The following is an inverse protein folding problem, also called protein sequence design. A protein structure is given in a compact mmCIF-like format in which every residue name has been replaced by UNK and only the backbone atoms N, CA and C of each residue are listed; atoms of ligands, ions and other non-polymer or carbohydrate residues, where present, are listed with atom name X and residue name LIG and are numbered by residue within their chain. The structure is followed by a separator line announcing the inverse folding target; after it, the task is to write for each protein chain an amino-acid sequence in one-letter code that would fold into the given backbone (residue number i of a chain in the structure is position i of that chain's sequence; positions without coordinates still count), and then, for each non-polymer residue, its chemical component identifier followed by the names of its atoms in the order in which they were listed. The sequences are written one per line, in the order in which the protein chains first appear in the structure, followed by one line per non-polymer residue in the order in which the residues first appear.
data_IF_130340025511
#
_entry.id   IF_130340025511
#
_cell.length_a   1.000
_cell.length_b   1.000
_cell.length_c   1.000
_cell.angle_alpha   90.00
_cell.angle_beta   90.00
_cell.angle_gamma   90.00
#
_symmetry.space_group_name_H-M   'P 1'
#
loop_
_entity.id
_entity.type
_entity.pdbx_description
1 polymer ?
#
# COMPACT_ATOMS: atom_id res chain seq x y z
N UNK A 1 -22.03 -8.21 -7.26
CA UNK A 1 -22.75 -8.79 -5.96
C UNK A 1 -21.30 -9.17 -5.42
N UNK A 2 -21.79 -9.24 -4.19
CA UNK A 2 -20.25 -9.34 -2.74
C UNK A 2 -19.62 -11.17 -3.16
N UNK A 3 -21.15 -11.74 -3.93
CA UNK A 3 -20.89 -13.14 -4.76
C UNK A 3 -19.70 -13.10 -5.46
N UNK A 4 -19.74 -12.58 -6.27
CA UNK A 4 -18.85 -12.68 -7.42
C UNK A 4 -17.31 -12.33 -7.47
N UNK A 5 -17.39 -11.08 -6.24
CA UNK A 5 -16.19 -10.23 -5.92
C UNK A 5 -15.71 -11.63 -4.87
N UNK A 6 -16.31 -12.30 -4.37
CA UNK A 6 -15.43 -13.18 -3.64
C UNK A 6 -15.18 -14.28 -4.25
N UNK A 7 -15.54 -14.63 -5.46
CA UNK A 7 -15.02 -15.76 -6.46
C UNK A 7 -14.17 -15.13 -7.18
N UNK A 8 -13.82 -14.57 -7.50
CA UNK A 8 -12.25 -13.32 -8.33
C UNK A 8 -11.70 -13.38 -7.40
N UNK A 9 -11.54 -13.26 -6.24
CA UNK A 9 -10.36 -13.33 -4.95
C UNK A 9 -10.18 -14.79 -4.59
N UNK A 10 -11.09 -15.85 -4.67
CA UNK A 10 -11.25 -16.99 -4.49
C UNK A 10 -10.48 -17.90 -5.70
N UNK A 11 -10.57 -17.19 -7.04
CA UNK A 11 -9.53 -17.84 -8.15
C UNK A 11 -8.14 -17.49 -7.96
N UNK A 12 -7.92 -16.25 -7.56
CA UNK A 12 -6.73 -15.78 -7.67
C UNK A 12 -5.88 -16.08 -6.52
N UNK A 13 -6.29 -16.09 -5.24
CA UNK A 13 -5.64 -17.10 -4.46
C UNK A 13 -5.68 -18.85 -4.66
N UNK A 14 -6.28 -19.47 -5.23
CA UNK A 14 -6.20 -20.58 -5.30
C UNK A 14 -5.59 -22.09 -5.80
N UNK A 15 -4.71 -21.08 -6.71
CA UNK A 15 -3.41 -21.72 -7.08
C UNK A 15 -2.13 -21.53 -5.97
N UNK A 16 -2.63 -20.90 -5.01
CA UNK A 16 -1.45 -20.97 -4.20
C UNK A 16 -2.50 -21.54 -2.52
N UNK A 17 -2.05 -22.80 -2.52
CA UNK A 17 -2.90 -23.61 -1.44
C UNK A 17 -2.07 -22.99 0.02
N UNK A 18 -1.23 -21.99 0.43
CA UNK A 18 -0.91 -21.27 1.42
C UNK A 18 -1.76 -20.55 2.28
N UNK A 19 -2.69 -19.59 0.85
CA UNK A 19 -3.43 -18.32 1.30
C UNK A 19 -4.86 -19.21 1.65
N UNK A 20 -5.47 -20.32 0.92
CA UNK A 20 -6.12 -21.16 1.83
C UNK A 20 -6.54 -22.05 3.07
N UNK A 21 -5.13 -22.14 3.16
CA UNK A 21 -5.16 -22.59 4.17
C UNK A 21 -4.90 -21.99 5.38
N UNK A 22 -4.34 -20.53 5.17
CA UNK A 22 -3.95 -19.34 6.15
C UNK A 22 -5.76 -18.83 6.26
N UNK A 23 -6.61 -18.77 5.43
CA UNK A 23 -7.88 -17.96 5.31
C UNK A 23 -8.76 -18.90 5.88
N UNK A 24 -8.32 -20.13 6.15
CA UNK A 24 -8.93 -21.12 6.71
C UNK A 24 -8.85 -21.71 8.38
N UNK A 25 -7.96 -21.01 8.69
CA UNK A 25 -7.00 -21.62 9.89
C UNK A 25 -7.27 -20.12 10.37
N UNK A 26 -7.80 -18.80 10.13
CA UNK A 26 -8.17 -17.80 10.77
C UNK A 26 -9.56 -17.30 10.14
N UNK A 27 -10.25 -17.56 11.01
CA UNK A 27 -12.10 -17.04 10.42
C UNK A 27 -12.07 -15.47 10.43
N UNK A 28 -11.16 -14.83 11.32
CA UNK A 28 -11.36 -12.98 11.80
C UNK A 28 -10.48 -12.29 10.38
N UNK A 29 -9.00 -13.27 9.64
CA UNK A 29 -9.08 -12.56 8.56
C UNK A 29 -9.94 -13.19 7.58
N UNK A 30 -10.74 -14.10 7.43
CA UNK A 30 -11.78 -14.57 6.32
C UNK A 30 -12.52 -13.02 6.27
N UNK A 31 -13.19 -12.86 7.75
CA UNK A 31 -14.23 -12.37 8.12
C UNK A 31 -14.26 -10.83 7.33
N UNK A 32 -12.93 -10.34 7.90
CA UNK A 32 -12.48 -9.02 7.56
C UNK A 32 -12.58 -9.02 5.96
N UNK A 33 -11.92 -9.83 5.11
CA UNK A 33 -11.58 -10.06 3.48
C UNK A 33 -12.72 -9.62 3.05
N UNK A 34 -13.87 -10.39 3.64
CA UNK A 34 -15.19 -10.15 3.22
C UNK A 34 -15.64 -8.78 2.96
N UNK A 35 -15.60 -8.45 4.23
CA UNK A 35 -15.74 -6.98 4.80
C UNK A 35 -15.26 -5.85 3.37
N UNK A 36 -14.01 -6.16 3.64
CA UNK A 36 -13.58 -5.49 2.50
C UNK A 36 -14.16 -5.74 1.13
N UNK A 37 -13.78 -6.97 0.44
CA UNK A 37 -13.96 -6.86 -1.13
C UNK A 37 -15.49 -6.56 -1.36
N UNK A 38 -16.64 -6.40 -0.16
CA UNK A 38 -17.72 -6.21 -0.45
C UNK A 38 -17.96 -4.66 -0.24
N UNK A 39 -16.94 -4.01 0.84
CA UNK A 39 -16.90 -2.45 0.85
C UNK A 39 -16.86 -2.03 -0.56
N UNK A 40 -15.20 -1.86 -0.97
CA UNK A 40 -14.55 -1.25 -2.02
C UNK A 40 -14.41 -2.76 -3.31
N UNK A 41 -14.53 -1.91 -4.28
CA UNK A 41 -14.57 -2.71 -5.65
C UNK A 41 -12.88 -3.01 -6.00
N UNK A 42 -12.52 -1.56 -5.84
CA UNK A 42 -10.75 -1.58 -6.25
C UNK A 42 -10.13 -2.01 -4.81
N UNK A 43 -10.17 -2.56 -4.02
CA UNK A 43 -9.70 -3.15 -3.24
C UNK A 43 -9.74 -4.54 -3.87
N UNK A 44 -10.74 -5.16 -3.73
CA UNK A 44 -11.29 -6.67 -4.49
C UNK A 44 -10.72 -6.55 -5.68
N UNK A 45 -10.41 -5.87 -7.24
CA UNK A 45 -9.19 -5.85 -7.99
C UNK A 45 -7.61 -6.03 -7.73
N UNK A 46 -7.52 -5.22 -6.50
CA UNK A 46 -6.20 -5.29 -5.99
C UNK A 46 -5.54 -6.57 -5.33
N UNK A 47 -6.55 -7.49 -4.47
CA UNK A 47 -6.51 -8.43 -3.97
C UNK A 47 -6.02 -9.52 -5.06
N UNK A 48 -7.04 -9.31 -6.23
CA UNK A 48 -7.27 -10.40 -7.38
C UNK A 48 -5.67 -10.33 -8.02
N UNK A 49 -5.26 -9.33 -8.18
CA UNK A 49 -4.26 -8.96 -9.21
C UNK A 49 -3.14 -9.20 -8.62
N UNK A 50 -3.30 -8.62 -6.59
CA UNK A 50 -1.58 -9.27 -6.42
C UNK A 50 -1.65 -9.85 -4.79
N UNK A 51 -2.27 -11.05 -4.75
CA UNK A 51 -2.69 -11.62 -3.65
C UNK A 51 -1.43 -11.84 -2.28
N UNK A 52 -0.49 -11.51 -2.37
CA UNK A 52 0.49 -11.09 -1.42
C UNK A 52 0.09 -9.82 -0.66
N UNK A 53 -0.53 -8.97 -0.60
CA UNK A 53 -1.41 -8.14 0.13
C UNK A 53 -1.98 -8.34 1.07
N UNK A 54 -2.87 -9.89 1.43
CA UNK A 54 -3.24 -10.54 1.91
C UNK A 54 -2.66 -10.95 3.68
N UNK A 55 -1.23 -10.93 3.37
CA UNK A 55 -0.51 -10.57 4.16
C UNK A 55 -0.23 -9.82 5.15
N UNK A 56 -1.10 -8.92 4.47
CA UNK A 56 -1.41 -7.27 5.65
C UNK A 56 -2.01 -7.71 6.60
N UNK A 57 -3.22 -9.11 6.16
CA UNK A 57 -4.96 -9.13 6.84
C UNK A 57 -3.83 -10.12 8.29
N UNK A 58 -3.39 -10.33 8.48
CA UNK A 58 -2.39 -11.12 9.36
C UNK A 58 -2.54 -10.64 10.51
N UNK A 59 -2.41 -9.49 10.52
CA UNK A 59 -2.02 -8.98 11.57
C UNK A 59 -3.26 -8.55 12.57
N UNK A 60 -2.99 -8.27 13.72
CA UNK A 60 -4.92 -7.95 14.28
C UNK A 60 -4.97 -6.62 13.91
N UNK A 61 -6.22 -6.61 13.09
CA UNK A 61 -6.27 -4.89 12.87
C UNK A 61 -6.68 -4.73 14.29
N UNK A 62 -7.38 -4.96 15.10
CA UNK A 62 -7.13 -3.83 16.60
C UNK A 62 -6.25 -3.63 17.13
N UNK A 63 -4.91 -3.89 16.73
CA UNK A 63 -3.75 -3.29 16.89
C UNK A 63 -3.30 -2.66 15.68
N UNK A 64 -3.93 -1.89 14.60
CA UNK A 64 -3.56 -1.51 14.31
C UNK A 64 -3.45 0.31 14.58
N UNK A 65 -2.45 0.91 14.33
CA UNK A 65 -2.05 2.46 14.58
C UNK A 65 -1.59 3.30 13.64
N UNK A 66 -2.51 4.55 13.55
CA UNK A 66 -1.83 5.45 12.36
C UNK A 66 -0.38 5.84 12.30
N UNK A 67 0.16 5.65 11.28
CA UNK A 67 1.53 6.03 11.33
C UNK A 67 2.10 7.08 10.64
N UNK A 68 3.05 7.73 11.01
CA UNK A 68 3.13 9.31 11.12
C UNK A 68 4.39 8.75 9.45
N UNK A 69 4.71 9.54 8.71
CA UNK A 69 5.26 10.11 7.82
C UNK A 69 6.55 9.51 7.92
N UNK A 70 7.22 9.93 9.12
CA UNK A 70 8.33 9.28 8.94
C UNK A 70 8.01 7.83 9.36
N UNK A 71 7.61 7.06 10.10
CA UNK A 71 7.35 6.05 10.36
C UNK A 71 7.05 4.90 9.00
N UNK A 72 6.07 5.57 8.30
CA UNK A 72 5.95 5.24 6.86
C UNK A 72 7.52 4.63 5.67
N UNK A 73 8.23 6.50 6.05
CA UNK A 73 9.61 6.23 5.42
C UNK A 73 10.35 5.29 5.78
N UNK A 74 10.47 5.25 7.27
CA UNK A 74 11.53 3.79 7.82
C UNK A 74 11.02 2.80 6.91
N UNK A 75 9.56 1.79 7.27
CA UNK A 75 9.12 0.91 6.64
C UNK A 75 9.49 0.73 5.04
N UNK A 76 8.84 1.51 4.46
CA UNK A 76 9.69 1.86 3.23
C UNK A 76 11.33 1.71 3.26
N UNK A 77 11.85 2.31 3.64
CA UNK A 77 13.50 2.25 3.60
C UNK A 77 13.90 0.70 3.67
N UNK A 78 13.11 0.28 4.94
CA UNK A 78 13.48 -0.98 5.48
C UNK A 78 13.34 -2.26 4.00
N UNK A 79 12.11 -2.05 3.60
CA UNK A 79 11.41 -2.70 2.15
C UNK A 79 12.87 -2.89 1.14
N UNK A 80 13.01 -1.53 0.94
CA UNK A 80 14.05 -1.34 -0.40
C UNK A 80 15.49 -1.73 -0.10
N UNK A 81 15.75 -1.65 1.14
CA UNK A 81 17.27 -1.85 1.46
C UNK A 81 17.84 -3.51 1.29
N UNK A 82 16.76 -4.41 1.73
CA UNK A 82 16.92 -6.25 1.13
C UNK A 82 16.66 -6.46 -0.37
N UNK A 83 17.14 -5.54 -1.78
CA UNK A 83 17.18 -5.55 -2.84
C UNK A 83 18.18 -5.21 -3.39
N UNK A 84 19.19 -5.92 -3.75
CA UNK A 84 20.97 -4.87 -4.28
C UNK A 84 20.79 -5.29 -5.97
N UNK A 85 21.71 -4.26 -6.47
CA UNK A 85 21.39 -3.31 -6.79
C UNK A 85 20.06 -3.28 -7.59
N UNK A 86 19.08 -2.03 -7.07
CA UNK A 86 17.38 -2.02 -7.93
C UNK A 86 17.88 -1.70 -9.21
N UNK A 87 17.00 -2.67 -10.20
CA UNK A 87 16.70 -1.77 -11.54
C UNK A 87 15.10 -1.19 -11.45
N UNK A 88 14.76 0.21 -12.46
CA UNK A 88 13.85 0.85 -12.32
C UNK A 88 12.59 0.17 -12.08
N UNK A 89 12.28 -1.27 -12.86
CA UNK A 89 11.22 -2.02 -12.66
C UNK A 89 10.84 -2.16 -11.26
N UNK A 90 11.60 -2.89 -10.73
CA UNK A 90 11.80 -3.86 -9.61
C UNK A 90 11.44 -2.46 -8.54
N UNK A 91 12.34 -1.38 -8.64
CA UNK A 91 11.86 -0.50 -7.84
C UNK A 91 10.16 0.07 -7.74
N UNK A 92 9.72 0.06 -9.17
CA UNK A 92 8.08 0.89 -9.54
C UNK A 92 7.23 -0.40 -8.75
N UNK A 93 7.69 -1.87 -8.97
CA UNK A 93 6.74 -2.93 -8.44
C UNK A 93 6.79 -2.71 -6.92
N UNK A 94 7.79 -2.72 -6.25
CA UNK A 94 7.91 -2.70 -4.74
C UNK A 94 7.25 -0.99 -4.06
N UNK A 95 7.23 -0.20 -4.94
CA UNK A 95 6.81 1.03 -4.22
C UNK A 95 5.38 0.93 -5.18
N UNK A 96 4.47 0.14 -5.69
CA UNK A 96 3.34 0.04 -5.89
C UNK A 96 2.53 -1.15 -4.97
N UNK A 97 3.24 -2.24 -4.68
CA UNK A 97 3.13 -3.24 -3.74
C UNK A 97 3.61 -2.60 -2.29
N UNK A 98 4.26 -1.90 -2.07
CA UNK A 98 4.05 -1.05 -0.71
C UNK A 98 2.68 -0.29 -0.41
N UNK A 99 3.11 0.44 -1.36
CA UNK A 99 1.58 1.51 -1.64
C UNK A 99 0.42 0.72 -1.64
N UNK A 100 0.43 -0.02 -1.70
CA UNK A 100 -1.25 -1.22 -2.26
C UNK A 100 -1.24 -2.08 -0.68
N UNK A 101 -0.46 -2.69 -0.12
CA UNK A 101 -0.56 -3.28 1.35
C UNK A 101 -0.40 -2.29 2.23
N UNK A 102 -0.21 -1.08 2.38
CA UNK A 102 -0.72 -0.12 3.30
C UNK A 102 -2.06 0.38 3.30
N UNK A 103 -2.25 0.84 1.97
CA UNK A 103 -3.79 1.26 1.47
C UNK A 103 -4.59 0.35 2.32
N UNK A 104 -4.68 -0.82 2.09
CA UNK A 104 -5.19 -2.63 2.68
C UNK A 104 -5.46 -2.27 3.95
N UNK A 105 -4.53 -2.38 4.74
CA UNK A 105 -3.99 -2.11 5.94
C UNK A 105 -5.28 -0.81 6.87
N UNK A 106 -4.80 0.05 5.85
CA UNK A 106 -5.68 1.48 6.01
C UNK A 106 -7.02 1.28 5.96
N UNK A 107 -7.58 0.54 5.05
CA UNK A 107 -9.19 0.43 4.19
C UNK A 107 -9.21 -0.77 5.20
N UNK A 108 -8.93 -1.61 5.96
CA UNK A 108 -8.95 -2.81 6.85
C UNK A 108 -9.85 -1.84 8.59
N UNK A 109 -8.63 -1.26 9.15
CA UNK A 109 -8.54 -0.43 10.01
C UNK A 109 -10.31 0.82 9.71
N UNK A 110 -10.77 1.25 8.54
CA UNK A 110 -11.65 2.49 8.49
C UNK A 110 -12.60 1.40 8.29
N UNK A 111 -12.80 0.11 7.69
CA UNK A 111 -13.98 -0.52 7.71
C UNK A 111 -14.10 -1.27 9.28
N UNK A 112 -13.30 -1.57 10.02
CA UNK A 112 -13.70 -1.81 11.52
C UNK A 112 -13.64 -0.35 11.98
N UNK A 113 -14.04 0.42 11.62
CA UNK A 113 -13.83 1.89 12.32
C UNK A 113 -12.78 2.29 13.60
N UNK A 114 -11.52 1.41 13.44
CA UNK A 114 -10.98 2.00 14.54
C UNK A 114 -9.97 3.49 14.52
N UNK A 115 -10.23 3.86 12.89
CA UNK A 115 -10.08 5.24 12.41
C UNK A 115 -10.89 6.20 11.69
N UNK A 116 -10.47 7.31 12.17
CA UNK A 116 -11.63 8.32 11.27
C UNK A 116 -11.45 8.60 9.78
N UNK A 117 -12.65 9.02 9.14
CA UNK A 117 -11.97 9.42 8.09
C UNK A 117 -11.05 10.73 7.61
N UNK A 118 -10.93 11.77 8.80
CA UNK A 118 -10.10 12.09 8.61
C UNK A 118 -8.17 12.05 8.66
N UNK A 119 -8.29 10.72 9.55
CA UNK A 119 -6.92 9.82 9.97
C UNK A 119 -6.82 9.15 8.84
N UNK A 120 -7.57 8.56 7.87
CA UNK A 120 -7.89 7.97 6.54
C UNK A 120 -6.99 8.92 5.32
N UNK A 121 -7.38 10.02 5.54
CA UNK A 121 -7.07 11.04 4.27
C UNK A 121 -6.06 11.74 4.53
N UNK A 122 -5.57 11.68 5.93
CA UNK A 122 -3.82 12.48 6.41
C UNK A 122 -3.01 11.27 6.43
N UNK A 123 -3.43 9.94 6.14
CA UNK A 123 -2.15 8.59 5.91
C UNK A 123 -2.23 8.34 4.82
N UNK A 124 -3.12 8.30 3.90
CA UNK A 124 -3.10 8.40 2.29
C UNK A 124 -2.48 9.38 2.11
N UNK A 125 -2.35 10.89 2.67
CA UNK A 125 -1.43 11.89 2.55
C UNK A 125 0.01 11.59 2.47
N UNK A 126 0.40 11.34 3.40
CA UNK A 126 1.81 11.07 3.92
C UNK A 126 2.33 10.09 3.65
N UNK A 127 1.60 9.00 2.97
CA UNK A 127 2.15 7.73 2.36
C UNK A 127 2.61 7.83 0.58
N UNK A 128 1.22 9.25 0.18
CA UNK A 128 1.94 9.62 -1.20
C UNK A 128 3.16 11.07 -1.23
N UNK A 129 3.32 11.55 -0.01
CA UNK A 129 4.73 12.00 0.23
C UNK A 129 5.53 11.58 0.62
N UNK A 130 5.55 10.27 1.15
CA UNK A 130 6.76 9.57 1.08
C UNK A 130 7.07 8.67 -0.15
N UNK A 131 5.77 8.35 -0.84
CA UNK A 131 6.54 7.22 -2.28
C UNK A 131 7.17 8.78 -3.06
N UNK A 132 6.27 10.15 -3.40
CA UNK A 132 6.93 10.86 -4.46
C UNK A 132 8.43 11.53 -3.39
N UNK A 133 8.47 11.62 -2.38
CA UNK A 133 10.25 11.72 -2.08
C UNK A 133 10.88 10.59 -2.42
N UNK A 134 10.31 9.25 -2.18
CA UNK A 134 11.49 8.33 -2.74
C UNK A 134 11.87 8.31 -4.34
N UNK A 135 10.47 8.43 -4.86
CA UNK A 135 10.88 8.68 -6.28
C UNK A 135 11.55 9.56 -6.97
N UNK A 136 11.60 10.75 -6.41
CA UNK A 136 13.06 11.80 -6.85
C UNK A 136 13.89 11.28 -6.33
N UNK A 137 14.11 11.03 -5.28
CA UNK A 137 15.56 10.60 -4.77
C UNK A 137 16.20 9.13 -6.06
N UNK A 138 15.27 8.42 -6.33
CA UNK A 138 15.57 7.23 -7.19
C UNK A 138 15.86 8.34 -8.78
N UNK A 139 15.13 8.89 -8.86
CA UNK A 139 15.28 9.52 -10.32
C UNK A 139 16.67 10.26 -10.49
N UNK A 140 16.71 10.93 -9.31
CA UNK A 140 18.20 11.52 -9.07
C UNK A 140 19.27 10.65 -9.16
N UNK A 141 18.93 9.49 -8.32
CA UNK A 141 20.46 8.35 -8.31
C UNK A 141 20.48 8.11 -9.96
N UNK A 142 19.47 7.65 -10.35
CA UNK A 142 19.59 7.39 -12.20
C UNK A 142 20.21 7.96 -12.81
N UNK A 143 19.81 9.14 -13.10
CA UNK A 143 20.30 10.49 -13.80
C UNK A 143 22.17 11.17 -13.88
N UNK A 144 22.10 10.41 -12.60
CA UNK A 144 23.86 11.06 -12.29
C UNK A 144 25.24 10.09 -13.16
N UNK A 145 25.31 10.31 -14.16
CA UNK A 145 26.63 9.70 -14.68
C UNK A 145 27.56 9.89 -13.61
N UNK A 146 28.38 8.98 -13.53
CA UNK A 146 29.62 8.89 -12.25
C UNK A 146 30.07 9.98 -11.94
N UNK A 147 30.11 11.10 -12.86
CA UNK A 147 31.31 11.86 -12.85
C UNK A 147 30.31 13.40 -12.55
N UNK A 148 28.64 13.41 -12.49
CA UNK A 148 28.44 14.58 -12.16
C UNK A 148 27.02 14.61 -11.15
N UNK A 149 27.59 15.59 -10.18
CA UNK A 149 26.75 16.20 -9.40
C UNK A 149 25.16 16.60 -9.71
N UNK A 150 24.42 16.23 -10.68
CA UNK A 150 23.07 17.07 -10.72
C UNK A 150 22.43 17.57 -9.36
N UNK A 151 22.59 18.24 -8.97
CA UNK A 151 21.85 19.18 -7.15
C UNK A 151 20.36 19.21 -7.77
N UNK A 152 19.59 18.23 -6.92
CA UNK A 152 18.09 18.17 -7.64
C UNK A 152 17.68 19.13 -6.63
N UNK A 153 18.53 19.94 -5.66
CA UNK A 153 18.04 20.77 -4.53
C UNK A 153 17.21 21.86 -5.62
N UNK A 154 17.27 22.43 -6.56
CA UNK A 154 15.92 23.25 -6.75
C UNK A 154 14.69 22.48 -7.42
N UNK A 155 14.54 21.61 -7.34
CA UNK A 155 13.27 20.91 -7.48
C UNK A 155 12.28 20.73 -6.46
N UNK A 156 11.05 21.32 -7.02
CA UNK A 156 9.80 21.60 -5.64
C UNK A 156 8.70 21.19 -6.67
N UNK A 157 8.48 20.12 -5.51
CA UNK A 157 7.02 19.13 -5.72
C UNK A 157 5.89 20.42 -4.93
N UNK A 158 4.72 20.16 -6.16
CA UNK A 158 3.68 21.22 -5.60
C UNK A 158 2.63 20.59 -5.59
N UNK A 159 1.58 20.11 -4.21
CA UNK A 159 0.33 19.32 -4.78
C UNK A 159 -0.38 20.53 -4.53
N UNK A 160 -1.57 20.05 -5.26
CA UNK A 160 -2.83 20.46 -5.75
C UNK A 160 -4.25 19.52 -5.96
N UNK A 161 -5.41 20.43 -5.19
CA UNK A 161 -6.64 18.78 -5.34
C UNK A 161 -6.33 18.45 -3.86
N UNK A 162 -7.15 17.42 -4.05
CA UNK A 162 -7.20 16.29 -2.94
C UNK A 162 -6.00 16.16 -2.11
N UNK A 163 -4.54 16.04 -2.46
CA UNK A 163 -3.48 15.65 -2.30
C UNK A 163 -2.70 17.16 -1.12
N UNK A 164 -3.55 18.12 -2.37
CA UNK A 164 -2.69 19.77 -1.27
C UNK A 164 -3.78 20.34 -0.50
N UNK A 165 -5.04 20.07 0.06
CA UNK A 165 -6.33 20.27 0.81
C UNK A 165 -6.15 18.98 1.48
N UNK A 166 -5.02 17.94 1.40
CA UNK A 166 -5.07 16.44 2.78
C UNK A 166 -6.69 15.98 2.72
N UNK A 167 -7.53 15.84 1.33
CA UNK A 167 -8.82 15.49 1.50
C UNK A 167 -8.29 13.65 0.45
N UNK A 168 -7.49 12.93 0.17
CA UNK A 168 -7.49 11.60 -0.42
C UNK A 168 -7.99 10.36 0.06
N UNK A 169 -8.83 9.88 -0.92
CA UNK A 169 -9.33 8.86 -0.48
C UNK A 169 -8.86 7.67 -1.72
N UNK A 170 -9.39 6.43 -0.93
CA UNK A 170 -8.99 5.31 -1.61
C UNK A 170 -9.42 5.34 -3.51
N UNK A 171 -9.74 5.93 -4.35
CA UNK A 171 -9.98 6.43 -5.54
C UNK A 171 -9.08 7.72 -6.32
#
# INVERSE_FOLDING_TARGET
TALTRLISVIEAIGRRSAYLALLSENPLALSQLIKLITASQSINSWISQHPVILDELLDPISSYQVQSENEIGIELAGKLTSSSPLDLETLMDQLREFRQGHTLRLAAADVANIVSQTEVSDSLCSLAEVLLAQSLKFSEASLQPESSSIDIQGIGVIAYGKLGSRELGYN
#
